data_IF_144529776216
#
_entry.id   IF_144529776216
#
_cell.length_a   1.000
_cell.length_b   1.000
_cell.length_c   1.000
_cell.angle_alpha   90.00
_cell.angle_beta   90.00
_cell.angle_gamma   90.00
#
_symmetry.space_group_name_H-M   'P 1'
#
loop_
_entity.id
_entity.type
_entity.pdbx_description
1 polymer ?
#
# COMPACT_ATOMS: atom_id res chain seq x y z
N UNK A 1 18.13 44.79 8.09
CA UNK A 1 19.08 43.91 8.16
C UNK A 1 18.91 42.40 8.74
N UNK A 2 18.57 42.26 10.02
CA UNK A 2 17.46 41.49 10.69
C UNK A 2 17.63 40.00 9.84
N UNK A 3 16.81 39.92 8.96
CA UNK A 3 15.82 39.11 8.21
C UNK A 3 17.02 38.59 6.97
N UNK A 4 18.07 39.20 6.59
CA UNK A 4 19.03 38.37 5.43
C UNK A 4 20.34 37.83 6.33
N UNK A 5 19.74 38.28 7.56
CA UNK A 5 20.75 36.94 8.67
C UNK A 5 20.27 35.44 9.35
N UNK A 6 18.75 35.70 8.90
CA UNK A 6 17.79 34.40 9.17
C UNK A 6 18.13 33.86 7.99
N UNK A 7 18.21 34.25 7.01
CA UNK A 7 17.69 33.29 5.60
C UNK A 7 19.15 32.75 5.43
N UNK A 8 20.30 33.11 5.79
CA UNK A 8 21.61 32.97 5.80
C UNK A 8 21.71 31.63 6.93
N UNK A 9 21.18 31.63 7.99
CA UNK A 9 21.33 30.88 8.71
C UNK A 9 20.51 29.52 8.50
N UNK A 10 19.22 29.39 7.43
CA UNK A 10 18.48 28.53 7.53
C UNK A 10 19.01 28.00 6.51
N UNK A 11 19.59 28.41 5.25
CA UNK A 11 20.77 28.26 4.33
C UNK A 11 21.21 26.61 4.42
N UNK A 12 22.02 26.91 5.64
CA UNK A 12 23.37 26.59 6.10
C UNK A 12 22.95 25.15 7.13
N UNK A 13 22.14 25.47 7.39
CA UNK A 13 21.00 24.26 7.90
C UNK A 13 20.75 23.70 7.34
N UNK A 14 20.06 23.35 6.01
CA UNK A 14 19.85 22.68 4.95
C UNK A 14 20.73 22.04 4.16
N UNK A 15 21.81 22.53 4.08
CA UNK A 15 22.59 21.85 3.35
C UNK A 15 23.89 21.23 4.31
N UNK A 16 23.70 21.26 5.56
CA UNK A 16 24.22 20.10 6.39
C UNK A 16 24.05 18.63 6.61
N UNK A 17 22.59 19.08 5.75
CA UNK A 17 21.70 17.72 6.52
C UNK A 17 21.63 16.64 4.83
N UNK A 18 22.34 17.06 3.81
CA UNK A 18 21.96 16.59 2.90
C UNK A 18 23.45 15.81 2.59
N UNK A 19 24.40 15.61 3.10
CA UNK A 19 25.56 15.04 3.48
C UNK A 19 25.78 13.73 4.17
N UNK A 20 25.22 13.33 5.26
CA UNK A 20 25.14 12.26 5.37
C UNK A 20 24.47 10.53 4.87
N UNK A 21 23.94 10.87 3.55
CA UNK A 21 23.30 9.70 3.33
C UNK A 21 24.51 8.85 2.30
N UNK A 22 25.90 8.73 2.46
CA UNK A 22 25.77 7.23 1.69
C UNK A 22 26.72 6.64 2.65
N UNK A 23 26.05 5.75 3.16
CA UNK A 23 27.35 4.50 3.71
C UNK A 23 26.74 2.95 3.44
N UNK A 24 28.10 2.72 2.41
CA UNK A 24 27.33 1.13 1.82
C UNK A 24 27.58 -0.06 2.74
N UNK A 25 26.29 -0.43 2.15
CA UNK A 25 26.66 -1.35 3.50
C UNK A 25 27.10 -3.36 2.08
N UNK A 26 27.91 -4.14 2.97
CA UNK A 26 29.05 -5.20 2.88
C UNK A 26 28.33 -6.56 1.87
N UNK A 27 28.76 -6.88 1.07
CA UNK A 27 28.25 -8.05 1.00
C UNK A 27 28.50 -9.71 2.00
N UNK A 28 27.41 -10.71 2.65
CA UNK A 28 27.48 -11.15 3.14
C UNK A 28 28.46 -12.37 2.97
N UNK A 29 29.85 -12.60 3.78
CA UNK A 29 30.26 -13.98 3.34
C UNK A 29 29.70 -15.46 3.08
N UNK A 30 30.00 -16.28 2.46
CA UNK A 30 29.36 -17.28 2.14
C UNK A 30 30.19 -18.42 3.27
N UNK A 31 29.55 -19.19 3.77
CA UNK A 31 30.05 -20.59 4.89
C UNK A 31 30.50 -21.25 4.32
N UNK A 32 31.32 -21.68 4.50
CA UNK A 32 31.88 -23.47 4.04
C UNK A 32 31.53 -24.55 4.21
N UNK A 33 30.37 -25.33 3.44
CA UNK A 33 30.18 -26.79 3.85
C UNK A 33 31.78 -27.68 5.12
N UNK A 34 30.59 -28.34 5.61
CA UNK A 34 31.28 -29.54 7.01
C UNK A 34 31.68 -30.86 6.02
N UNK A 35 32.88 -31.41 6.48
CA UNK A 35 33.09 -32.60 5.73
C UNK A 35 32.18 -33.85 6.26
N UNK A 36 31.99 -34.19 4.85
CA UNK A 36 31.07 -36.48 5.15
C UNK A 36 31.83 -37.06 5.80
N UNK A 37 31.38 -37.45 7.07
CA UNK A 37 31.87 -38.81 7.69
C UNK A 37 31.03 -39.89 7.10
N UNK A 38 32.25 -40.98 6.53
CA UNK A 38 31.94 -42.39 6.05
C UNK A 38 31.53 -43.24 6.92
N UNK A 39 30.06 -43.58 6.95
CA UNK A 39 29.21 -44.73 7.90
C UNK A 39 28.78 -45.82 6.85
N UNK A 40 29.94 -47.46 7.22
CA UNK A 40 30.02 -48.49 7.10
C UNK A 40 28.47 -48.86 6.80
N UNK A 41 28.72 -49.95 5.90
CA UNK A 41 26.99 -50.27 5.72
C UNK A 41 26.68 -51.50 6.39
N UNK A 42 25.63 -51.18 7.17
CA UNK A 42 24.67 -52.22 7.62
C UNK A 42 23.24 -52.90 6.97
N UNK A 43 23.20 -53.96 6.75
CA UNK A 43 22.59 -54.67 5.46
C UNK A 43 21.02 -54.17 6.59
N UNK A 44 20.45 -53.02 5.73
CA UNK A 44 18.92 -53.04 5.97
C UNK A 44 17.84 -54.14 5.23
N UNK A 45 16.63 -54.63 5.82
CA UNK A 45 15.84 -55.34 4.68
C UNK A 45 15.34 -54.88 3.77
N UNK A 46 14.75 -55.52 2.99
CA UNK A 46 14.39 -54.96 1.48
C UNK A 46 13.53 -53.76 1.27
N UNK A 47 14.19 -52.87 0.45
CA UNK A 47 12.97 -51.74 0.75
C UNK A 47 12.25 -51.94 -0.36
N UNK A 48 11.36 -51.36 0.30
CA UNK A 48 9.66 -51.53 -0.85
C UNK A 48 10.22 -49.98 -1.87
N UNK A 49 10.33 -50.45 -2.88
CA UNK A 49 10.75 -49.37 -4.11
C UNK A 49 9.45 -48.16 -3.85
N UNK A 50 9.68 -47.11 -3.27
CA UNK A 50 8.74 -46.45 -3.06
C UNK A 50 8.59 -45.27 -4.65
N UNK A 51 7.74 -45.47 -5.51
CA UNK A 51 7.05 -44.69 -6.73
C UNK A 51 8.09 -43.48 -7.04
N UNK A 52 8.55 -43.43 -8.24
CA UNK A 52 8.77 -42.03 -8.27
C UNK A 52 8.41 -40.71 -7.81
N UNK A 53 8.59 -40.30 -7.10
CA UNK A 53 8.39 -38.58 -6.71
C UNK A 53 8.54 -37.86 -7.94
N UNK A 54 7.51 -37.81 -8.25
CA UNK A 54 7.17 -36.90 -9.35
C UNK A 54 7.53 -35.52 -8.93
N UNK A 55 8.65 -35.26 -9.53
CA UNK A 55 9.81 -34.03 -9.44
C UNK A 55 8.82 -32.82 -10.15
N UNK A 56 8.37 -32.07 -9.25
CA UNK A 56 7.76 -30.81 -9.96
C UNK A 56 8.53 -29.45 -10.17
N UNK A 57 8.18 -29.38 -11.60
CA UNK A 57 9.08 -28.75 -12.11
C UNK A 57 9.17 -27.34 -11.95
N UNK A 58 10.80 -27.21 -11.34
CA UNK A 58 10.93 -25.74 -10.41
C UNK A 58 10.29 -25.33 -11.32
N UNK A 59 9.40 -23.88 -10.85
CA UNK A 59 8.99 -22.50 -11.53
C UNK A 59 9.58 -21.45 -11.15
N UNK A 60 10.49 -21.12 -12.63
CA UNK A 60 10.81 -19.67 -11.89
C UNK A 60 10.37 -18.46 -12.10
N UNK A 61 9.34 -18.53 -11.53
CA UNK A 61 8.88 -17.33 -10.98
C UNK A 61 9.26 -15.84 -11.47
N UNK A 62 8.80 -15.01 -11.55
CA UNK A 62 9.43 -13.27 -11.56
C UNK A 62 9.42 -12.90 -10.29
N UNK A 63 10.62 -11.89 -9.99
CA UNK A 63 10.52 -11.11 -8.43
C UNK A 63 9.45 -10.47 -8.47
N UNK A 64 8.87 -10.20 -7.24
CA UNK A 64 7.90 -8.97 -6.70
C UNK A 64 8.41 -7.61 -7.32
N UNK A 65 6.93 -6.95 -7.93
CA UNK A 65 7.37 -5.60 -8.39
C UNK A 65 7.78 -4.75 -7.15
N UNK A 66 8.89 -3.66 -7.21
CA UNK A 66 9.61 -2.96 -5.96
C UNK A 66 8.04 -1.90 -6.37
N UNK A 67 7.84 -2.08 -4.41
CA UNK A 67 6.80 -0.74 -4.64
C UNK A 67 5.09 -1.29 -4.20
N UNK A 68 5.51 -2.57 -4.81
CA UNK A 68 3.90 -3.69 -4.75
C UNK A 68 3.60 -4.36 -3.57
N UNK A 69 4.02 -3.14 -1.98
CA UNK A 69 3.81 -3.67 -0.60
C UNK A 69 2.57 -3.81 0.14
N UNK A 70 1.51 -3.30 -0.63
CA UNK A 70 0.24 -3.57 -0.20
C UNK A 70 -0.61 -4.55 -1.06
N UNK A 71 -1.57 -5.36 -0.37
CA UNK A 71 -2.30 -6.26 -0.89
C UNK A 71 -3.23 -5.47 -1.97
N UNK A 72 -3.51 -6.29 -3.05
CA UNK A 72 -4.46 -5.10 -4.19
C UNK A 72 -5.74 -5.26 -3.40
N UNK A 73 -6.34 -5.08 -2.07
CA UNK A 73 -7.52 -5.10 -1.49
C UNK A 73 -8.44 -3.52 -1.71
N UNK A 74 -9.55 -3.53 -1.87
CA UNK A 74 -10.36 -2.65 -1.23
C UNK A 74 -9.69 -1.50 -0.07
N UNK A 75 -9.55 -0.62 0.05
CA UNK A 75 -9.50 0.08 1.09
C UNK A 75 -10.47 -0.35 2.27
N UNK A 76 -10.07 -0.42 3.57
CA UNK A 76 -11.22 -0.91 4.74
C UNK A 76 -11.49 0.84 5.15
N UNK A 77 -12.09 1.21 4.41
CA UNK A 77 -12.67 2.95 5.34
C UNK A 77 -14.58 2.47 4.90
N UNK A 78 -14.97 2.72 6.48
CA UNK A 78 -16.37 2.43 6.85
C UNK A 78 -17.40 4.16 6.26
N UNK A 79 -18.37 4.16 6.07
CA UNK A 79 -19.35 4.95 5.96
C UNK A 79 -19.14 5.84 7.74
N UNK A 80 -19.03 6.78 7.43
CA UNK A 80 -19.01 7.74 8.30
C UNK A 80 -20.58 8.31 8.89
N UNK A 81 -20.52 8.33 10.23
CA UNK A 81 -21.87 8.60 11.09
C UNK A 81 -22.06 10.05 11.38
N UNK A 82 -23.03 10.70 11.62
CA UNK A 82 -23.09 11.93 11.75
C UNK A 82 -22.45 12.61 13.02
N UNK A 83 -22.30 11.77 13.73
CA UNK A 83 -21.54 11.97 15.52
C UNK A 83 -20.50 12.28 15.36
N UNK A 84 -19.88 11.94 13.82
CA UNK A 84 -18.42 12.26 13.91
C UNK A 84 -18.11 13.91 13.37
N UNK A 85 -18.93 14.65 12.95
CA UNK A 85 -18.95 15.91 12.22
C UNK A 85 -18.17 17.12 13.26
N UNK A 86 -17.68 18.07 12.66
CA UNK A 86 -17.47 19.22 13.34
C UNK A 86 -17.97 20.20 12.53
N UNK A 87 -18.48 21.12 13.28
CA UNK A 87 -19.50 22.13 12.85
C UNK A 87 -18.50 23.69 13.22
N UNK A 88 -18.03 24.91 11.79
CA UNK A 88 -17.57 25.33 11.92
C UNK A 88 -18.38 26.61 11.29
N UNK A 89 -18.99 27.55 11.41
CA UNK A 89 -19.42 28.49 11.03
C UNK A 89 -21.06 27.85 10.14
N UNK A 90 -22.02 27.05 11.13
CA UNK A 90 -22.86 26.35 10.78
C UNK A 90 -22.68 25.89 9.11
N UNK A 91 -20.95 24.96 9.21
CA UNK A 91 -20.69 24.31 7.69
C UNK A 91 -20.57 22.74 8.61
N UNK A 92 -20.85 21.52 8.50
CA UNK A 92 -20.50 20.67 8.52
C UNK A 92 -19.24 20.47 8.02
N UNK A 93 -18.09 19.87 8.81
CA UNK A 93 -16.93 18.92 8.27
C UNK A 93 -16.68 17.62 8.86
N UNK A 94 -16.27 16.94 7.60
CA UNK A 94 -16.13 15.53 8.37
C UNK A 94 -14.52 15.22 8.12
N UNK A 95 -13.68 14.12 8.68
CA UNK A 95 -12.57 14.09 8.13
C UNK A 95 -12.86 12.50 8.04
N UNK A 96 -11.93 12.10 7.22
CA UNK A 96 -11.92 10.50 6.31
C UNK A 96 -10.47 10.22 6.56
N UNK A 97 -9.93 9.30 7.33
CA UNK A 97 -8.60 8.64 7.43
C UNK A 97 -8.30 7.87 6.68
N UNK A 98 -7.37 8.00 5.45
CA UNK A 98 -7.13 7.23 4.59
C UNK A 98 -5.55 6.66 4.76
N UNK A 99 -5.21 5.43 4.30
CA UNK A 99 -3.89 5.01 3.99
C UNK A 99 -3.69 5.53 2.83
N UNK A 100 -2.21 5.55 3.08
CA UNK A 100 -0.83 6.00 1.76
C UNK A 100 -1.24 5.16 0.67
N UNK A 101 -1.48 5.96 -0.40
CA UNK A 101 -1.85 4.68 -1.82
C UNK A 101 -3.07 4.62 -2.05
N UNK A 102 -4.34 5.56 -0.93
CA UNK A 102 -5.72 5.62 -1.38
C UNK A 102 -6.16 6.93 -2.13
N UNK A 103 -6.68 6.88 -3.53
CA UNK A 103 -7.19 7.91 -4.30
C UNK A 103 -8.46 7.63 -3.83
N UNK A 104 -9.52 9.31 -4.11
CA UNK A 104 -11.24 9.44 -4.14
C UNK A 104 -11.44 9.80 -5.21
N UNK A 105 -12.84 10.11 -5.02
CA UNK A 105 -13.75 10.43 -6.01
C UNK A 105 -14.99 10.73 -5.60
N UNK A 106 -15.61 12.16 -5.99
CA UNK A 106 -16.75 12.49 -5.28
C UNK A 106 -17.43 12.12 -6.52
N UNK A 107 -18.67 11.73 -5.84
CA UNK A 107 -19.78 11.35 -6.26
C UNK A 107 -20.55 12.18 -6.87
N UNK A 108 -21.10 13.44 -6.28
CA UNK A 108 -21.72 14.75 -6.24
C UNK A 108 -21.08 15.90 -5.71
N UNK A 109 -20.02 16.71 -6.46
CA UNK A 109 -19.15 17.10 -6.26
C UNK A 109 -19.92 18.78 -6.08
N UNK A 110 -21.01 18.87 -6.62
CA UNK A 110 -21.86 19.91 -6.39
C UNK A 110 -22.50 20.04 -5.01
N UNK A 111 -22.52 18.62 -4.36
CA UNK A 111 -23.36 18.98 -3.05
C UNK A 111 -22.13 18.39 -1.59
N UNK A 112 -21.13 17.77 -2.05
CA UNK A 112 -20.04 17.33 -1.09
C UNK A 112 -18.64 18.15 -1.70
N UNK A 113 -18.01 18.88 -1.18
CA UNK A 113 -16.45 19.02 -1.73
C UNK A 113 -15.29 18.15 -0.55
N UNK A 114 -14.77 17.45 -1.07
CA UNK A 114 -13.88 16.50 -0.34
C UNK A 114 -12.44 17.08 -1.04
N UNK A 115 -11.32 17.66 0.01
CA UNK A 115 -10.27 17.98 -0.25
C UNK A 115 -9.46 17.31 1.11
N UNK A 116 -7.93 16.77 -0.04
CA UNK A 116 -6.72 16.66 0.89
C UNK A 116 -5.95 17.37 1.61
N UNK A 117 -6.26 18.26 2.32
CA UNK A 117 -5.19 19.27 3.24
C UNK A 117 -3.95 18.77 4.01
N UNK A 118 -3.35 17.27 3.20
CA UNK A 118 -2.30 16.96 4.07
C UNK A 118 -1.60 16.51 5.16
N UNK A 119 -3.40 16.73 6.36
CA UNK A 119 -3.32 16.52 7.25
C UNK A 119 -2.97 15.31 7.66
N UNK A 120 -2.47 14.59 8.81
CA UNK A 120 -2.14 13.21 9.19
C UNK A 120 -2.94 13.15 10.61
N UNK A 121 -3.48 11.61 10.52
CA UNK A 121 -3.95 11.50 12.24
C UNK A 121 -2.59 11.02 13.22
N UNK A 122 -2.70 10.37 14.40
CA UNK A 122 -1.92 10.23 14.87
C UNK A 122 -0.63 9.12 14.53
N UNK A 123 -1.96 7.90 13.84
CA UNK A 123 -1.63 7.04 13.22
C UNK A 123 -0.74 6.76 12.05
N UNK A 124 -0.79 7.90 11.07
CA UNK A 124 0.10 8.52 10.04
C UNK A 124 -0.91 8.45 8.95
N UNK A 125 -2.08 7.89 8.84
CA UNK A 125 -3.19 7.85 8.38
C UNK A 125 -3.57 9.79 7.40
N UNK A 126 -3.60 9.65 5.84
CA UNK A 126 -4.17 10.86 5.08
C UNK A 126 -5.45 11.23 5.99
N UNK A 127 -5.50 12.42 6.08
CA UNK A 127 -6.99 13.11 6.41
C UNK A 127 -7.60 13.66 5.12
N UNK A 128 -8.77 13.22 4.67
CA UNK A 128 -9.85 13.68 3.64
C UNK A 128 -10.98 14.71 4.71
N UNK A 129 -10.92 16.23 4.08
CA UNK A 129 -11.69 16.44 4.48
C UNK A 129 -12.77 16.54 3.89
N UNK A 130 -14.34 16.48 4.28
CA UNK A 130 -14.99 16.89 3.51
C UNK A 130 -16.23 17.64 4.11
N UNK A 131 -16.63 18.17 3.35
CA UNK A 131 -17.84 19.80 3.98
C UNK A 131 -19.25 20.05 2.53
N UNK A 132 -20.36 20.24 3.31
CA UNK A 132 -21.16 20.25 2.17
C UNK A 132 -22.53 20.76 2.77
N UNK A 133 -23.50 20.96 2.12
CA UNK A 133 -24.64 21.34 2.48
C UNK A 133 -25.36 20.08 3.58
N UNK A 134 -25.37 20.90 4.69
CA UNK A 134 -26.33 20.37 5.77
C UNK A 134 -27.52 19.47 5.61
N UNK A 135 -28.05 18.04 6.39
CA UNK A 135 -28.67 17.67 6.24
C UNK A 135 -28.66 16.42 5.25
N UNK A 136 -27.62 16.42 4.07
CA UNK A 136 -27.13 15.82 3.14
C UNK A 136 -26.26 14.53 3.47
N UNK A 137 -26.49 13.63 2.40
CA UNK A 137 -25.51 12.57 2.16
C UNK A 137 -24.96 12.67 1.15
N UNK A 138 -23.96 12.03 0.75
CA UNK A 138 -23.22 11.78 -0.94
C UNK A 138 -22.13 10.29 -0.70
N UNK A 139 -21.93 10.18 -1.57
CA UNK A 139 -21.28 9.06 -2.11
C UNK A 139 -20.02 9.16 -2.09
N UNK A 140 -18.51 8.70 -1.56
CA UNK A 140 -17.17 9.07 -2.10
C UNK A 140 -16.68 7.73 -2.36
N UNK A 141 -16.02 7.76 -3.36
CA UNK A 141 -15.72 6.54 -3.76
C UNK A 141 -14.27 6.65 -3.71
N UNK A 142 -13.43 5.09 -2.80
CA UNK A 142 -11.86 5.40 -2.76
C UNK A 142 -11.07 4.42 -3.35
N UNK A 143 -9.93 4.37 -4.04
CA UNK A 143 -9.57 2.98 -4.63
C UNK A 143 -8.33 3.13 -3.85
N UNK A 144 -8.13 2.10 -3.92
CA UNK A 144 -6.11 1.25 -3.70
C UNK A 144 -5.95 1.68 -4.93
N UNK A 145 -4.58 2.20 -5.31
CA UNK A 145 -3.75 3.06 -6.52
C UNK A 145 -2.34 1.75 -6.78
N UNK A 146 -2.45 1.01 -5.54
CA UNK A 146 -1.47 -0.27 -5.56
C UNK A 146 -2.14 -1.09 -6.45
N UNK A 147 -3.44 -1.04 -6.69
CA UNK A 147 -4.15 -2.23 -7.92
C UNK A 147 -3.96 -1.25 -8.59
N UNK A 148 -2.97 -0.57 -9.30
CA UNK A 148 -3.55 -0.23 -10.61
C UNK A 148 -2.59 -0.41 -11.55
N UNK A 149 -1.22 -1.20 -11.06
CA UNK A 149 -0.36 -1.65 -11.74
C UNK A 149 -0.98 -1.87 -13.17
N UNK A 150 0.03 -1.34 -14.17
CA UNK A 150 -0.64 -1.37 -15.81
C UNK A 150 -0.49 -2.71 -16.48
N UNK A 151 -1.90 -2.50 -16.70
CA UNK A 151 -1.77 -4.20 -17.86
C UNK A 151 -1.55 -5.47 -16.85
N UNK A 152 -1.56 -5.55 -15.68
CA UNK A 152 -1.38 -6.92 -15.37
C UNK A 152 -2.17 -7.78 -15.99
N UNK A 153 -0.98 -9.14 -16.87
CA UNK A 153 -1.89 -10.19 -17.17
C UNK A 153 -1.82 -11.69 -16.66
N UNK A 154 -2.72 -11.95 -16.31
CA UNK A 154 -2.68 -13.43 -15.71
C UNK A 154 -2.20 -14.40 -16.05
N UNK A 155 -0.90 -14.50 -16.26
CA UNK A 155 -0.31 -15.60 -16.42
C UNK A 155 0.85 -16.45 -15.67
N UNK A 156 0.37 -17.60 -15.18
CA UNK A 156 0.26 -18.69 -14.37
C UNK A 156 2.13 -19.17 -14.76
N UNK A 157 2.11 -19.03 -15.60
CA UNK A 157 3.65 -19.80 -15.98
C UNK A 157 5.03 -18.58 -15.91
N UNK A 158 4.29 -17.44 -15.39
CA UNK A 158 5.53 -16.23 -15.17
C UNK A 158 5.47 -15.50 -13.35
N UNK A 159 4.12 -15.52 -13.11
CA UNK A 159 3.81 -15.50 -11.56
C UNK A 159 2.89 -16.27 -10.97
N UNK A 160 3.19 -16.27 -9.64
CA UNK A 160 2.19 -17.57 -8.76
C UNK A 160 0.92 -17.15 -8.83
N UNK A 161 -0.08 -18.29 -8.89
CA UNK A 161 -1.72 -18.16 -8.59
C UNK A 161 -1.89 -16.87 -7.51
N UNK A 162 -2.72 -15.94 -7.93
CA UNK A 162 -2.82 -14.56 -7.73
C UNK A 162 -2.27 -13.59 -7.64
N UNK A 163 -1.17 -13.72 -8.62
CA UNK A 163 -0.41 -12.39 -9.16
C UNK A 163 -0.78 -12.46 -10.65
N UNK A 164 -0.42 -11.09 -11.00
CA UNK A 164 -0.37 -10.19 -12.16
C UNK A 164 0.94 -10.64 -12.68
N UNK A 165 1.36 -10.92 -13.76
CA UNK A 165 2.71 -9.94 -15.02
C UNK A 165 2.43 -8.52 -15.28
N UNK A 166 3.29 -7.94 -14.91
CA UNK A 166 4.08 -6.77 -15.57
C UNK A 166 4.72 -6.82 -16.51
N UNK A 167 4.56 -6.67 -17.62
CA UNK A 167 5.10 -6.79 -18.65
C UNK A 167 6.31 -5.42 -18.87
N UNK A 168 6.26 -4.50 -18.09
CA UNK A 168 6.78 -3.00 -18.50
C UNK A 168 8.13 -3.44 -17.42
N UNK A 169 7.84 -3.82 -15.77
CA UNK A 169 8.52 -4.21 -14.84
C UNK A 169 9.31 -5.23 -15.08
N UNK A 170 8.79 -6.40 -16.05
CA UNK A 170 9.05 -7.55 -15.60
C UNK A 170 9.39 -8.05 -14.37
N UNK A 171 7.80 -8.28 -13.40
CA UNK A 171 7.62 -8.61 -12.01
C UNK A 171 6.48 -8.91 -11.91
N UNK A 172 6.19 -9.63 -11.01
CA UNK A 172 5.13 -10.03 -10.56
C UNK A 172 4.13 -9.14 -9.42
N UNK A 173 2.90 -8.90 -9.53
CA UNK A 173 2.18 -8.09 -8.83
C UNK A 173 0.96 -8.66 -8.09
N UNK A 174 0.42 -8.30 -7.08
CA UNK A 174 -1.01 -8.53 -7.01
C UNK A 174 -2.31 -8.52 -8.09
N UNK A 175 -2.56 -9.46 -8.67
CA UNK A 175 -3.89 -9.32 -9.51
C UNK A 175 -5.21 -8.22 -9.05
N UNK A 176 -5.78 -7.82 -9.28
CA UNK A 176 -7.36 -7.08 -8.89
C UNK A 176 -8.11 -8.57 -7.93
N UNK A 177 -8.35 -8.54 -7.13
CA UNK A 177 -9.01 -9.74 -6.24
C UNK A 177 -10.48 -9.45 -7.03
N UNK A 178 -11.05 -10.46 -6.98
CA UNK A 178 -12.31 -10.25 -7.85
C UNK A 178 -13.37 -9.49 -7.40
N UNK A 179 -13.22 -8.71 -6.01
CA UNK A 179 -13.18 -7.60 -5.20
C UNK A 179 -12.39 -6.63 -5.60
N UNK A 180 -13.68 -5.19 -6.28
CA UNK A 180 -13.08 -4.30 -6.23
C UNK A 180 -12.11 -3.53 -5.78
N UNK A 181 -11.04 -2.88 -6.55
CA UNK A 181 -10.04 -2.00 -5.88
C UNK A 181 -10.29 -1.13 -5.24
N UNK A 182 -11.97 -0.75 -5.00
CA UNK A 182 -12.58 0.45 -4.64
C UNK A 182 -13.66 0.26 -3.57
N UNK A 183 -13.63 0.91 -2.83
CA UNK A 183 -14.93 1.07 -1.87
C UNK A 183 -15.27 1.84 -1.61
N UNK A 184 -16.92 1.64 -1.95
CA UNK A 184 -18.18 3.17 -1.62
C UNK A 184 -18.52 3.36 -0.69
N UNK A 185 -18.44 4.41 0.13
CA UNK A 185 -18.09 4.31 1.56
C UNK A 185 -19.75 6.15 1.26
N UNK A 186 -20.64 6.49 2.05
CA UNK A 186 -21.94 7.06 2.36
C UNK A 186 -21.32 8.04 3.47
N UNK A 187 -21.07 9.47 2.94
CA UNK A 187 -20.85 10.60 4.05
C UNK A 187 -21.43 11.37 4.16
N UNK A 188 -22.36 11.70 5.73
CA UNK A 188 -23.34 12.15 6.29
C UNK A 188 -22.63 13.22 6.93
N UNK A 189 -23.11 14.32 6.13
CA UNK A 189 -22.82 15.85 6.46
C UNK A 189 -24.00 16.19 8.47
N UNK A 190 -25.00 15.34 8.20
CA UNK A 190 -26.02 15.84 9.55
C UNK A 190 -26.21 17.49 9.46
N UNK A 191 -26.59 17.78 10.76
CA UNK A 191 -27.11 19.24 10.49
C UNK A 191 -26.29 19.96 11.42
N UNK A 192 -25.88 21.14 11.34
CA UNK A 192 -25.16 22.18 12.74
C UNK A 192 -25.96 22.11 13.64
N UNK A 193 -25.84 22.00 15.27
CA UNK A 193 -26.53 22.16 16.03
C UNK A 193 -26.31 24.14 16.19
N UNK A 194 -27.68 24.51 16.65
CA UNK A 194 -28.49 25.75 16.43
C UNK A 194 -27.39 26.81 17.18
#
# INVERSE_FOLDING_TARGET
MKNRFYLLLVLLAVVSMIVSACASAAPATQAAPAPVEESVPTQAPPVEQAAPTDAQPVQNFAPACQGATSSCAAPDIKDTVASDRVCVKKVPYQYIFVDDGVAFEVMEPDKLICVDNGGRSSDGKRAIECHGTEAWSSQVKFTNTACSGAALTADATKCQEGLGYDAAANCCAPLTSTDSPSVTITVNMGECPN
#
